data_IF_178227833535
#
_entry.id   IF_178227833535
#
_cell.length_a   1.000
_cell.length_b   1.000
_cell.length_c   1.000
_cell.angle_alpha   90.00
_cell.angle_beta   90.00
_cell.angle_gamma   90.00
#
_symmetry.space_group_name_H-M   'P 1'
#
loop_
_entity.id
_entity.type
_entity.pdbx_description
1 polymer ?
#
# COMPACT_ATOMS: atom_id res chain seq x y z
N UNK A 1 11.59 12.61 2.86
CA UNK A 1 11.18 11.09 2.67
C UNK A 1 10.08 10.97 3.30
N UNK A 2 9.25 11.69 4.30
CA UNK A 2 7.91 11.35 4.77
C UNK A 2 6.90 11.96 3.66
N UNK A 3 7.38 12.62 3.12
CA UNK A 3 5.89 13.55 2.23
C UNK A 3 6.01 12.24 0.48
N UNK A 4 7.25 11.83 0.51
CA UNK A 4 7.18 11.08 -0.65
C UNK A 4 6.30 9.76 -0.49
N UNK A 5 6.37 9.17 0.55
CA UNK A 5 5.84 8.11 0.87
C UNK A 5 4.27 8.09 1.31
N UNK A 6 3.91 9.51 1.75
CA UNK A 6 2.32 9.64 1.89
C UNK A 6 1.93 9.67 0.50
N UNK A 7 2.73 10.49 -0.67
CA UNK A 7 2.18 10.63 -1.75
C UNK A 7 2.21 9.18 -2.33
N UNK A 8 2.84 8.15 -1.88
CA UNK A 8 2.52 7.49 -2.89
C UNK A 8 1.24 6.45 -1.61
N UNK A 9 1.12 6.23 -0.75
CA UNK A 9 -0.16 5.82 -0.10
C UNK A 9 -1.34 6.77 -0.27
N UNK A 10 -1.59 7.69 -0.85
CA UNK A 10 -2.60 8.43 -1.07
C UNK A 10 -2.38 7.42 -3.06
N UNK A 11 -1.16 7.71 -3.74
CA UNK A 11 -1.52 7.46 -5.11
C UNK A 11 -2.20 5.75 -4.84
N UNK A 12 -1.46 4.91 -3.85
CA UNK A 12 -1.57 3.69 -4.23
C UNK A 12 -3.38 3.02 -3.62
N UNK A 13 -4.03 4.31 -2.77
CA UNK A 13 -5.46 4.85 -2.12
C UNK A 13 -6.19 4.89 -3.07
N UNK A 14 -6.35 5.68 -4.16
CA UNK A 14 -6.75 6.14 -5.61
C UNK A 14 -6.75 5.24 -6.49
N UNK A 15 -5.60 4.43 -6.74
CA UNK A 15 -5.86 3.27 -7.72
C UNK A 15 -6.96 2.14 -6.89
N UNK A 16 -6.87 1.78 -5.64
CA UNK A 16 -7.87 1.13 -5.34
C UNK A 16 -9.14 1.34 -5.15
N UNK A 17 -9.62 2.81 -5.14
CA UNK A 17 -10.84 3.74 -5.79
C UNK A 17 -11.59 3.42 -7.46
N UNK A 18 -10.06 3.67 -8.19
CA UNK A 18 -10.52 3.74 -9.31
C UNK A 18 -10.22 2.54 -10.30
N UNK A 19 -9.22 1.76 -9.63
CA UNK A 19 -9.36 0.20 -10.77
C UNK A 19 -9.53 -0.83 -9.56
N UNK A 20 -10.48 -1.22 -9.10
CA UNK A 20 -10.97 -1.81 -7.89
C UNK A 20 -10.90 -3.52 -8.58
N UNK A 21 -11.38 -3.27 -9.75
CA UNK A 21 -11.25 -4.47 -10.84
C UNK A 21 -10.19 -5.50 -11.10
N UNK A 22 -9.19 -4.74 -10.90
CA UNK A 22 -7.21 -4.47 -11.40
C UNK A 22 -6.99 -5.17 -9.91
N UNK A 23 -7.21 -4.75 -8.57
CA UNK A 23 -7.01 -4.93 -7.40
C UNK A 23 -7.26 -6.32 -7.30
N UNK A 24 -8.38 -6.60 -7.37
CA UNK A 24 -9.24 -7.95 -7.26
C UNK A 24 -8.92 -9.20 -8.06
N UNK A 25 -8.47 -8.49 -9.48
CA UNK A 25 -7.90 -9.59 -10.05
C UNK A 25 -6.94 -9.80 -9.83
N UNK A 26 -5.34 -9.19 -9.33
CA UNK A 26 -4.05 -9.56 -8.97
C UNK A 26 -4.14 -10.02 -7.68
N UNK A 27 -5.26 -9.89 -6.32
CA UNK A 27 -5.48 -10.39 -5.36
C UNK A 27 -5.70 -11.98 -5.23
N UNK A 28 -6.61 -11.85 -6.38
CA UNK A 28 -7.07 -13.46 -6.71
C UNK A 28 -6.25 -14.01 -7.20
N UNK A 29 -5.17 -14.04 -8.20
CA UNK A 29 -4.23 -14.47 -8.67
C UNK A 29 -3.22 -14.43 -7.78
N UNK A 30 -2.89 -14.21 -6.64
CA UNK A 30 -1.87 -14.27 -5.10
C UNK A 30 -2.69 -15.45 -4.75
N UNK A 31 -4.16 -15.46 -4.66
CA UNK A 31 -4.34 -16.62 -3.68
C UNK A 31 -4.50 -17.59 -3.86
N UNK A 32 -4.46 -18.07 -5.60
CA UNK A 32 -4.19 -18.78 -6.14
C UNK A 32 -2.54 -19.77 -6.09
N UNK A 33 -1.75 -18.94 -5.47
CA UNK A 33 0.07 -19.23 -5.63
C UNK A 33 0.62 -18.71 -6.93
N UNK A 34 -0.02 -17.19 -7.23
CA UNK A 34 0.29 -16.99 -8.48
C UNK A 34 0.71 -17.37 -9.80
N UNK A 35 0.33 -18.45 -10.45
CA UNK A 35 0.36 -19.59 -11.54
C UNK A 35 0.49 -18.87 -12.47
N UNK A 36 0.27 -17.45 -13.13
CA UNK A 36 0.49 -16.80 -14.29
C UNK A 36 1.32 -15.87 -14.10
N UNK A 37 1.87 -14.78 -12.69
CA UNK A 37 2.38 -14.00 -12.91
C UNK A 37 3.97 -14.34 -11.95
N UNK A 38 3.35 -15.86 -11.00
CA UNK A 38 4.73 -15.54 -10.17
C UNK A 38 6.36 -15.15 -10.59
N UNK A 39 6.62 -15.50 -12.28
CA UNK A 39 7.65 -15.50 -12.67
C UNK A 39 7.62 -13.71 -12.54
N UNK A 40 7.02 -13.08 -13.15
CA UNK A 40 7.13 -11.58 -12.47
C UNK A 40 7.12 -11.03 -11.10
N UNK A 41 6.46 -12.00 -10.45
CA UNK A 41 6.64 -11.18 -8.72
C UNK A 41 8.35 -11.97 -8.51
N UNK A 42 8.98 -12.69 -9.08
CA UNK A 42 9.88 -13.18 -8.47
C UNK A 42 11.21 -12.57 -9.06
N UNK A 43 11.25 -11.76 -10.25
CA UNK A 43 12.06 -11.39 -10.78
C UNK A 43 11.38 -9.88 -10.66
N UNK A 44 10.71 -9.38 -12.01
CA UNK A 44 10.58 -7.88 -11.85
C UNK A 44 10.45 -7.22 -10.62
N UNK A 45 9.27 -7.47 -9.91
CA UNK A 45 8.70 -7.17 -9.23
C UNK A 45 9.92 -6.93 -7.47
N UNK A 46 10.58 -8.55 -7.32
CA UNK A 46 11.44 -8.26 -6.39
C UNK A 46 12.29 -7.18 -6.82
N UNK A 47 12.98 -6.76 -7.81
CA UNK A 47 14.27 -6.48 -8.34
C UNK A 47 13.64 -4.64 -7.76
N UNK A 48 12.71 -4.48 -8.16
CA UNK A 48 12.27 -2.88 -8.24
C UNK A 48 12.20 -2.74 -6.30
N UNK A 49 11.69 -3.63 -5.62
CA UNK A 49 11.00 -3.63 -4.27
C UNK A 49 12.33 -3.68 -3.87
N UNK A 50 13.28 -4.57 -3.98
CA UNK A 50 14.77 -4.33 -3.78
C UNK A 50 15.67 -2.42 -3.79
N UNK A 51 15.45 -2.09 -5.15
CA UNK A 51 15.82 -1.15 -5.23
C UNK A 51 15.33 0.05 -4.11
N UNK A 52 13.94 -0.04 -4.23
CA UNK A 52 13.34 1.19 -3.58
C UNK A 52 13.78 0.96 -1.95
N UNK A 53 13.84 -0.84 -1.33
CA UNK A 53 14.04 -1.01 -0.29
C UNK A 53 15.81 -0.47 0.06
N UNK A 54 16.37 0.19 -0.92
CA UNK A 54 17.41 0.30 -0.47
C UNK A 54 17.33 1.82 -0.39
N UNK A 55 16.34 2.88 -0.78
CA UNK A 55 16.51 4.57 -0.59
C UNK A 55 15.92 4.43 0.74
N UNK A 56 14.81 3.52 1.40
CA UNK A 56 14.40 3.61 2.35
C UNK A 56 14.86 3.33 3.53
N UNK A 57 16.38 2.35 3.48
CA UNK A 57 16.96 1.87 4.19
C UNK A 57 18.31 3.54 4.46
N UNK A 58 18.54 3.79 3.03
CA UNK A 58 19.35 5.06 3.17
C UNK A 58 18.39 6.38 3.96
N UNK A 59 17.27 6.90 3.73
CA UNK A 59 16.36 7.79 4.68
C UNK A 59 16.59 7.42 6.05
N UNK A 60 16.33 6.15 6.70
CA UNK A 60 16.46 5.38 7.76
C UNK A 60 17.52 5.29 8.81
N UNK A 61 18.79 5.14 7.92
CA UNK A 61 20.28 5.18 8.43
C UNK A 61 20.38 6.80 8.68
N UNK A 62 20.42 7.66 7.89
CA UNK A 62 20.58 9.63 7.76
C UNK A 62 19.41 10.01 8.80
N UNK A 63 18.37 9.17 9.85
CA UNK A 63 18.02 9.73 10.65
C UNK A 63 16.36 10.86 10.01
N UNK A 64 16.81 10.65 8.45
CA UNK A 64 15.18 11.25 8.16
C UNK A 64 13.89 10.74 8.32
N UNK A 65 13.84 9.38 8.69
CA UNK A 65 12.67 8.78 8.88
C UNK A 65 12.79 8.08 10.15
N UNK A 66 11.81 7.51 10.80
CA UNK A 66 12.29 6.42 11.88
C UNK A 66 13.15 5.24 11.25
N UNK A 67 13.78 4.13 12.42
CA UNK A 67 13.74 3.47 12.16
C UNK A 67 13.11 2.20 11.31
N UNK A 68 12.82 1.69 10.13
CA UNK A 68 11.87 1.18 10.07
C UNK A 68 12.29 -0.37 8.49
N UNK A 69 11.47 -1.50 8.80
CA UNK A 69 12.10 -2.57 8.01
C UNK A 69 11.44 -1.81 6.16
N UNK A 70 12.34 -2.10 5.65
CA UNK A 70 12.11 -1.11 4.71
C UNK A 70 10.98 -2.54 3.44
N UNK A 71 10.74 -3.32 3.46
CA UNK A 71 10.01 -4.83 2.79
C UNK A 71 8.44 -4.23 3.40
N UNK A 72 8.80 -4.80 4.82
CA UNK A 72 7.22 -4.57 5.99
C UNK A 72 6.53 -3.02 5.57
N UNK A 73 7.34 -1.86 5.61
CA UNK A 73 6.80 -0.49 4.76
C UNK A 73 5.99 -0.45 3.36
N UNK A 74 6.56 -1.46 2.81
CA UNK A 74 6.09 -1.43 1.14
C UNK A 74 4.76 -2.40 1.49
N UNK A 75 4.51 -3.65 2.42
CA UNK A 75 4.17 -4.94 2.54
C UNK A 75 3.13 -4.14 3.25
N UNK A 76 2.63 -3.27 4.11
CA UNK A 76 1.69 -2.44 4.97
C UNK A 76 1.15 -1.66 3.96
N UNK A 77 2.00 -0.68 2.96
CA UNK A 77 1.23 0.40 2.60
C UNK A 77 0.47 -0.48 1.15
N UNK A 78 0.72 -1.48 0.55
CA UNK A 78 -0.38 -1.53 -0.48
C UNK A 78 -0.92 -3.05 0.64
N UNK A 79 -0.99 -3.66 1.63
CA UNK A 79 -1.94 -4.68 2.36
C UNK A 79 -3.20 -3.37 2.73
N UNK A 80 -2.93 -2.14 3.33
CA UNK A 80 -4.08 -1.57 3.76
C UNK A 80 -4.21 -1.06 2.80
N UNK A 81 -3.96 -0.24 1.45
CA UNK A 81 -4.84 0.67 0.18
C UNK A 81 -5.53 -0.25 -0.05
N UNK A 82 -4.93 -1.52 -0.35
CA UNK A 82 -5.30 -2.72 -1.71
C UNK A 82 -6.77 -3.26 -0.51
N UNK A 83 -7.14 -3.33 0.66
CA UNK A 83 -7.96 -3.89 1.35
C UNK A 83 -9.09 -2.96 0.90
N UNK A 84 -9.24 -1.98 0.78
CA UNK A 84 -10.28 -0.52 0.56
C UNK A 84 -10.92 -1.10 -1.15
N UNK A 85 -10.20 -1.85 -1.71
CA UNK A 85 -11.00 -2.23 -2.84
C UNK A 85 -11.37 -3.82 -3.02
N UNK A 86 -10.07 -4.39 -2.42
CA UNK A 86 -10.80 -5.91 -2.48
C UNK A 86 -11.58 -6.58 -1.40
N UNK A 87 -11.67 -6.12 0.02
CA UNK A 87 -12.56 -6.42 0.91
C UNK A 87 -13.75 -5.45 0.87
N UNK A 88 -13.66 -4.32 -0.22
CA UNK A 88 -14.79 -3.12 -0.70
C UNK A 88 -16.18 -3.50 0.23
N UNK A 89 -16.64 -4.98 -0.27
CA UNK A 89 -17.72 -5.61 0.31
C UNK A 89 -18.20 -5.58 1.79
N UNK A 90 -16.90 -5.91 2.50
CA UNK A 90 -16.47 -5.99 3.94
C UNK A 90 -16.35 -4.58 4.36
N UNK A 91 -16.38 -3.61 3.78
CA UNK A 91 -15.82 -2.32 4.26
C UNK A 91 -17.47 -1.72 4.51
N UNK A 92 -18.11 -1.36 3.61
CA UNK A 92 -19.57 -1.22 3.25
C UNK A 92 -20.20 -1.93 4.01
N UNK A 93 -20.25 -3.16 4.51
CA UNK A 93 -21.11 -3.68 5.45
C UNK A 93 -20.94 -3.22 6.72
N UNK A 94 -20.07 -3.01 7.08
CA UNK A 94 -18.83 -2.36 8.57
C UNK A 94 -19.53 -0.85 8.55
N UNK A 95 -19.39 -0.47 7.91
CA UNK A 95 -19.39 1.11 7.98
C UNK A 95 -21.06 1.84 7.71
N UNK A 96 -21.66 0.75 7.65
CA UNK A 96 -22.82 1.19 6.91
C UNK A 96 -23.55 2.21 5.83
N UNK A 97 -22.88 2.22 5.59
CA UNK A 97 -22.48 3.44 3.70
C UNK A 97 -22.01 3.03 3.08
N UNK A 98 -22.72 3.26 1.76
CA UNK A 98 -21.70 3.23 0.58
C UNK A 98 -21.17 4.55 -0.32
N UNK A 99 -20.88 5.60 1.23
CA UNK A 99 -20.46 6.43 0.75
C UNK A 99 -19.43 7.25 0.14
N UNK A 100 -19.03 7.69 -0.88
CA UNK A 100 -17.62 7.93 -1.58
C UNK A 100 -16.67 8.81 -0.48
N UNK A 101 -17.31 9.50 0.56
CA UNK A 101 -16.68 10.06 1.58
C UNK A 101 -15.42 9.13 2.42
N UNK A 102 -15.92 7.86 2.14
CA UNK A 102 -15.00 6.78 3.15
C UNK A 102 -13.40 6.84 2.62
N UNK A 103 -13.04 7.02 1.11
CA UNK A 103 -11.95 7.34 0.22
C UNK A 103 -11.43 8.40 1.03
N UNK A 104 -11.88 9.32 1.24
CA UNK A 104 -11.23 10.90 1.49
C UNK A 104 -10.61 10.58 3.29
N UNK A 105 -11.74 9.86 3.80
CA UNK A 105 -11.69 10.17 4.95
C UNK A 105 -10.22 8.64 5.25
N UNK A 106 -10.04 7.35 4.43
CA UNK A 106 -9.18 6.26 4.57
C UNK A 106 -8.00 7.21 4.03
N UNK A 107 -7.98 8.30 3.57
CA UNK A 107 -6.59 8.46 2.62
C UNK A 107 -6.34 9.83 4.25
N UNK A 108 -7.26 10.44 4.32
CA UNK A 108 -6.92 11.23 5.80
C UNK A 108 -6.04 10.31 6.62
N UNK A 109 -6.89 9.52 7.43
CA UNK A 109 -6.49 8.57 8.36
C UNK A 109 -5.31 8.24 8.06
N UNK A 110 -4.65 7.36 6.91
CA UNK A 110 -3.57 6.82 6.75
C UNK A 110 -2.22 7.35 6.28
N UNK A 111 -2.37 8.29 5.61
CA UNK A 111 -1.32 9.76 5.79
C UNK A 111 -1.35 10.41 6.76
N UNK A 112 -1.79 10.50 7.55
CA UNK A 112 -0.97 10.35 9.13
C UNK A 112 -0.78 9.70 10.11
N UNK A 113 -0.81 8.38 10.14
CA UNK A 113 -0.76 6.99 10.48
C UNK A 113 0.68 6.55 10.16
N UNK A 114 1.11 7.10 8.75
CA UNK A 114 2.18 6.88 8.09
C UNK A 114 3.13 7.58 8.30
N UNK A 115 2.88 8.86 8.45
CA UNK A 115 3.60 10.10 9.01
C UNK A 115 4.21 10.32 9.91
N UNK A 116 3.38 9.53 11.23
CA UNK A 116 3.57 9.60 12.48
C UNK A 116 4.36 8.17 12.94
N UNK A 117 4.08 7.53 11.92
CA UNK A 117 5.19 6.05 12.42
C UNK A 117 7.00 6.04 11.87
N UNK A 118 6.54 7.26 10.80
CA UNK A 118 7.89 7.35 10.31
C UNK A 118 8.36 8.72 10.69
N UNK A 119 7.71 9.33 12.00
CA UNK A 119 8.75 10.36 12.43
C UNK A 119 10.09 10.12 13.37
N UNK A 120 11.15 10.83 13.15
CA UNK A 120 12.60 10.29 13.56
C UNK A 120 12.41 10.49 15.35
#
# INVERSE_FOLDING_TARGET
>A
PQAEIGAYVRRKLRMSRDYPRESRLFAGEILQGAPRIGTMIRGPLRALVDEKAQVIRGWARDGLIAPVDPYHLIFSIWAVTQHYADFDVQIRAVLGSDDEARFSEAERFLTHFYARALAP
#
